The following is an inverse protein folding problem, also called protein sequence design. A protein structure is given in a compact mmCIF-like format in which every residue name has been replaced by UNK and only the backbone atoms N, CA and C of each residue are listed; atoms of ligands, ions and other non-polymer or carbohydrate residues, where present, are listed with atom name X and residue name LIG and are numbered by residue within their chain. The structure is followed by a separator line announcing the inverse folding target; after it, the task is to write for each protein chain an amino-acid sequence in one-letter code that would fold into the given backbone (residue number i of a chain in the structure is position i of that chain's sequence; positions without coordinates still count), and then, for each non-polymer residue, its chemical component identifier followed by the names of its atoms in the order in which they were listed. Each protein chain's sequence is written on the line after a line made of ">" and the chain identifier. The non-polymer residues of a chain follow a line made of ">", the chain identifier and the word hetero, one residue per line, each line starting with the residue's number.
data_IF_066817961794
#
_entry.id   IF_066817961794
#
_cell.length_a   1.000
_cell.length_b   1.000
_cell.length_c   1.000
_cell.angle_alpha   90.00
_cell.angle_beta   90.00
_cell.angle_gamma   90.00
#
_symmetry.space_group_name_H-M   'P 1'
#
loop_
_entity.id
_entity.type
_entity.pdbx_description
1 polymer ?
#
# COMPACT_ATOMS: atom_id res chain seq x y z
N UNK A 1 -11.94 1.74 -1.38
CA UNK A 1 -13.22 1.81 -1.68
C UNK A 1 -14.58 2.16 -1.54
N UNK A 2 -14.91 1.86 -0.70
CA UNK A 2 -16.25 2.19 0.71
C UNK A 2 -16.49 3.43 0.60
N UNK A 3 -15.08 4.02 1.67
CA UNK A 3 -15.21 5.27 1.88
C UNK A 3 -15.59 6.38 0.39
N UNK A 4 -14.52 6.01 -0.65
CA UNK A 4 -14.81 6.89 -1.64
C UNK A 4 -15.82 6.91 -2.78
N UNK A 5 -16.61 5.94 -2.88
CA UNK A 5 -18.03 5.49 -3.97
C UNK A 5 -19.05 5.96 -2.73
N UNK A 6 -19.07 5.99 -1.29
CA UNK A 6 -20.03 6.68 -0.08
C UNK A 6 -20.09 7.89 -0.66
N UNK A 7 -18.77 8.69 -0.52
CA UNK A 7 -18.62 10.14 -0.71
C UNK A 7 -18.90 10.56 -2.30
N UNK A 8 -18.79 10.14 -3.49
CA UNK A 8 -19.34 9.98 -4.47
C UNK A 8 -20.85 9.89 -4.74
N UNK A 9 -21.15 9.06 -4.20
CA UNK A 9 -23.05 8.43 -4.06
C UNK A 9 -23.93 9.83 -3.34
N UNK A 10 -23.28 10.23 -1.91
CA UNK A 10 -23.55 11.26 -0.63
C UNK A 10 -23.62 12.46 -2.15
N UNK A 11 -22.08 12.78 -2.17
CA UNK A 11 -22.50 14.21 -3.74
C UNK A 11 -22.97 14.18 -4.52
N UNK A 12 -23.64 12.98 -4.98
CA UNK A 12 -24.65 13.01 -6.37
C UNK A 12 -26.46 12.91 -5.61
N UNK A 13 -26.41 12.87 -4.15
CA UNK A 13 -27.52 12.90 -3.99
C UNK A 13 -28.03 14.17 -3.30
N UNK A 14 -26.42 15.11 -3.03
CA UNK A 14 -26.72 16.66 -2.73
C UNK A 14 -26.00 16.36 -1.13
N UNK A 15 -25.64 15.57 -0.66
CA UNK A 15 -25.32 15.52 1.09
C UNK A 15 -23.78 15.75 0.91
N UNK A 16 -24.17 17.34 1.27
CA UNK A 16 -22.81 17.84 1.80
C UNK A 16 -21.85 17.54 2.21
N UNK A 17 -20.17 17.07 2.54
CA UNK A 17 -19.41 16.74 2.53
C UNK A 17 -18.85 16.73 4.05
N UNK A 18 -19.26 17.55 4.76
CA UNK A 18 -19.49 18.56 5.61
C UNK A 18 -20.21 17.04 7.30
N UNK A 19 -21.72 17.11 6.14
CA UNK A 19 -22.86 16.29 7.00
C UNK A 19 -22.14 14.51 6.79
N UNK A 20 -21.47 14.09 5.83
CA UNK A 20 -21.36 12.78 5.83
C UNK A 20 -19.97 12.81 5.37
N UNK A 21 -18.97 12.06 6.11
CA UNK A 21 -17.51 12.16 5.64
C UNK A 21 -17.40 10.30 5.68
N UNK A 22 -17.97 9.69 5.52
CA UNK A 22 -17.64 7.99 5.49
C UNK A 22 -16.79 7.70 6.81
N UNK A 23 -17.18 7.87 7.95
CA UNK A 23 -16.17 8.01 8.87
C UNK A 23 -16.22 6.55 9.23
N UNK A 24 -15.20 6.37 9.46
CA UNK A 24 -14.76 4.30 10.27
C UNK A 24 -15.60 3.78 10.47
N UNK A 25 -16.14 4.69 11.95
CA UNK A 25 -17.56 3.89 12.57
C UNK A 25 -19.11 3.84 11.63
N UNK A 26 -18.98 4.74 10.91
CA UNK A 26 -20.36 4.45 10.06
C UNK A 26 -20.19 3.47 8.80
N UNK A 27 -18.90 3.54 8.46
CA UNK A 27 -17.99 2.13 7.61
C UNK A 27 -18.54 1.11 8.43
N UNK A 28 -18.14 0.79 9.47
CA UNK A 28 -18.29 -0.84 10.15
C UNK A 28 -19.59 -0.74 10.13
N UNK A 29 -20.59 -0.45 10.84
CA UNK A 29 -21.88 -0.08 11.04
C UNK A 29 -22.73 -0.85 9.84
N UNK A 30 -22.10 0.17 8.80
CA UNK A 30 -22.99 -0.09 7.29
C UNK A 30 -22.80 -1.48 6.82
N UNK A 31 -21.34 -2.12 7.39
CA UNK A 31 -20.90 -3.28 7.03
C UNK A 31 -21.70 -4.54 7.58
N UNK A 32 -21.78 -4.03 9.23
CA UNK A 32 -22.60 -5.21 9.80
C UNK A 32 -23.89 -5.23 9.44
N UNK A 33 -24.71 -4.01 9.31
CA UNK A 33 -26.12 -3.83 9.06
C UNK A 33 -26.64 -5.19 7.91
N UNK A 34 -25.47 -5.05 6.74
CA UNK A 34 -25.91 -5.69 5.63
C UNK A 34 -24.42 -6.88 5.57
N UNK A 35 -24.48 -7.41 6.65
CA UNK A 35 -24.11 -8.86 6.75
C UNK A 35 -22.69 -8.61 5.94
N UNK A 36 -21.76 -7.76 5.56
CA UNK A 36 -20.50 -7.42 4.79
C UNK A 36 -19.53 -7.88 5.61
N UNK A 37 -18.04 -8.08 5.34
CA UNK A 37 -17.17 -8.42 6.13
C UNK A 37 -15.61 -7.45 5.35
N UNK A 38 -14.73 -6.70 5.71
CA UNK A 38 -13.92 -7.04 5.15
C UNK A 38 -12.83 -8.08 5.02
N UNK A 39 -12.14 -8.71 3.63
CA UNK A 39 -11.18 -9.88 3.31
C UNK A 39 -9.97 -9.06 3.00
N UNK A 40 -9.08 -9.81 3.73
CA UNK A 40 -7.91 -9.47 3.37
C UNK A 40 -6.93 -10.91 3.26
N UNK A 41 -6.10 -11.06 1.91
CA UNK A 41 -5.16 -12.06 1.47
C UNK A 41 -4.54 -12.49 3.20
N UNK A 42 -4.58 -13.88 3.67
CA UNK A 42 -3.25 -13.99 4.57
C UNK A 42 -2.34 -14.79 4.34
N UNK A 43 -1.30 -13.77 4.21
CA UNK A 43 0.35 -14.45 4.37
C UNK A 43 0.99 -13.34 4.00
N UNK A 44 1.76 -12.68 5.04
CA UNK A 44 2.87 -11.34 4.37
C UNK A 44 3.83 -11.90 6.43
N UNK A 45 4.99 -12.17 6.60
CA UNK A 45 6.01 -11.68 6.86
C UNK A 45 6.57 -10.23 6.97
N UNK A 46 5.88 -9.64 7.55
CA UNK A 46 6.30 -8.22 7.94
C UNK A 46 7.31 -8.09 8.51
N UNK A 47 8.59 -7.43 8.52
CA UNK A 47 9.23 -6.43 9.54
C UNK A 47 8.86 -5.77 9.81
N UNK A 48 8.44 -5.19 11.43
CA UNK A 48 8.09 -4.21 12.25
C UNK A 48 8.97 -2.84 11.85
N UNK A 49 8.30 -2.11 11.45
CA UNK A 49 8.81 -1.11 11.51
C UNK A 49 10.04 -0.17 11.74
N UNK A 50 9.96 -0.63 13.22
CA UNK A 50 11.10 -0.72 13.81
C UNK A 50 12.58 -1.80 13.45
N UNK A 51 11.94 -2.54 13.13
CA UNK A 51 13.15 -3.57 12.80
C UNK A 51 13.51 -3.34 11.41
N UNK A 52 13.08 -2.37 10.80
CA UNK A 52 13.42 -1.56 9.40
C UNK A 52 14.59 -0.72 9.35
N UNK A 53 13.82 0.32 10.40
CA UNK A 53 14.63 1.37 11.62
C UNK A 53 15.97 1.21 11.46
N UNK A 54 15.88 0.11 12.57
CA UNK A 54 17.21 -0.32 12.89
C UNK A 54 18.01 -1.04 12.18
N UNK A 55 17.70 -1.54 11.09
CA UNK A 55 18.43 -2.56 9.68
C UNK A 55 18.92 -1.20 9.20
N UNK A 56 18.13 -0.07 8.96
CA UNK A 56 18.42 1.01 7.81
C UNK A 56 19.77 1.56 8.94
N UNK A 57 20.00 2.22 9.91
CA UNK A 57 20.81 2.81 10.89
C UNK A 57 22.18 1.45 10.71
N UNK A 58 21.96 0.47 11.17
CA UNK A 58 23.24 -0.44 10.81
C UNK A 58 23.90 -0.89 9.49
N UNK A 59 23.26 -0.69 8.72
CA UNK A 59 23.42 -0.40 6.93
C UNK A 59 24.25 0.72 6.98
N UNK A 60 23.34 1.85 7.43
CA UNK A 60 24.46 3.71 7.65
C UNK A 60 25.74 3.09 7.95
N UNK A 61 25.73 2.76 9.08
CA UNK A 61 26.87 3.35 9.82
C UNK A 61 28.28 2.03 9.34
N UNK A 62 27.98 0.98 8.75
CA UNK A 62 28.66 -0.01 8.23
C UNK A 62 29.36 0.65 6.83
N UNK A 63 28.63 1.31 6.01
CA UNK A 63 29.20 2.23 5.05
C UNK A 63 30.15 3.35 5.15
N UNK A 64 30.21 3.87 6.36
CA UNK A 64 30.64 5.12 6.74
C UNK A 64 31.99 4.53 6.29
N UNK A 65 32.69 3.52 6.82
CA UNK A 65 34.07 3.55 6.80
C UNK A 65 34.59 3.24 5.22
N UNK A 66 33.70 2.65 4.45
CA UNK A 66 34.39 2.60 3.06
C UNK A 66 34.19 4.00 2.40
N UNK A 67 33.38 4.99 2.77
CA UNK A 67 32.94 5.99 2.34
C UNK A 67 34.22 6.96 2.18
N UNK A 68 34.71 6.92 3.68
CA UNK A 68 35.76 7.38 3.94
C UNK A 68 37.18 7.12 3.13
N UNK A 69 37.35 6.25 3.09
CA UNK A 69 38.39 5.42 2.44
C UNK A 69 38.69 5.92 0.76
N UNK A 70 36.91 5.65 0.54
CA UNK A 70 37.02 6.25 -1.44
C UNK A 70 36.93 7.63 -1.56
N UNK A 71 36.72 8.37 -0.41
CA UNK A 71 36.30 10.01 -1.05
C UNK A 71 35.56 9.78 -1.20
N UNK A 72 34.26 9.25 -0.87
CA UNK A 72 32.70 9.20 -1.56
C UNK A 72 32.04 10.01 -0.75
N UNK A 73 31.31 11.43 -1.32
CA UNK A 73 30.34 12.09 -0.97
C UNK A 73 29.07 11.68 -0.99
N UNK A 74 28.53 10.99 -1.83
CA UNK A 74 27.18 10.53 -1.84
C UNK A 74 27.48 9.38 -2.96
N UNK A 75 26.52 8.70 -2.33
CA UNK A 75 25.91 7.16 -2.31
C UNK A 75 24.66 6.89 -3.26
N UNK A 76 24.77 6.06 -4.47
CA UNK A 76 23.53 6.42 -4.94
C UNK A 76 23.25 4.53 -4.99
N UNK A 77 21.62 4.34 -5.05
CA UNK A 77 20.95 3.03 -4.65
C UNK A 77 20.61 2.92 -6.14
N UNK A 78 20.54 1.87 -6.57
CA UNK A 78 19.71 1.56 -8.40
C UNK A 78 19.26 0.33 -8.15
N UNK A 79 17.88 0.01 -8.21
CA UNK A 79 17.41 -0.80 -8.24
C UNK A 79 16.30 -1.07 -9.38
N UNK A 80 16.41 -2.23 -9.74
CA UNK A 80 15.15 -2.33 -10.84
C UNK A 80 13.82 -2.95 -10.06
N UNK A 81 12.81 -2.25 -10.52
CA UNK A 81 11.75 -2.56 -9.69
C UNK A 81 10.44 -2.97 -10.50
N UNK A 82 8.99 -3.86 -10.52
CA UNK A 82 8.35 -3.98 -11.67
C UNK A 82 7.25 -3.09 -11.30
N UNK A 83 7.01 -2.48 -12.32
CA UNK A 83 5.63 -1.79 -12.23
C UNK A 83 4.49 -2.56 -12.91
N UNK A 84 3.23 -3.06 -12.26
CA UNK A 84 2.56 -4.13 -12.47
C UNK A 84 1.23 -3.12 -13.49
N UNK A 85 0.94 -3.72 -14.14
CA UNK A 85 -0.42 -2.96 -15.04
C UNK A 85 -1.67 -3.00 -14.91
N UNK A 86 -1.81 -4.11 -13.64
CA UNK A 86 -3.04 -4.41 -12.98
C UNK A 86 -2.57 -4.42 -11.42
N UNK A 87 -3.22 -3.57 -10.76
CA UNK A 87 -3.10 -4.04 -9.08
C UNK A 87 -4.40 -4.67 -8.51
N UNK A 88 -4.18 -5.91 -8.39
CA UNK A 88 -5.24 -6.74 -7.58
C UNK A 88 -5.48 -6.18 -5.99
N UNK A 89 -6.80 -5.54 -5.72
CA UNK A 89 -6.55 -5.56 -4.32
C UNK A 89 -6.67 -6.12 -3.10
N UNK A 90 -6.08 -6.00 -2.27
CA UNK A 90 -5.46 -6.77 -1.47
C UNK A 90 -6.69 -6.92 -0.06
N UNK A 91 -7.74 -5.96 -0.30
CA UNK A 91 -8.58 -5.75 0.49
C UNK A 91 -10.15 -5.93 0.14
N UNK A 92 -11.21 -6.38 0.20
CA UNK A 92 -11.91 -6.79 -0.71
C UNK A 92 -13.35 -6.89 0.63
N UNK A 93 -14.32 -6.57 -0.03
CA UNK A 93 -15.29 -6.48 1.02
C UNK A 93 -16.48 -7.51 0.34
N UNK A 94 -16.95 -8.31 1.38
CA UNK A 94 -17.78 -9.76 0.54
C UNK A 94 -18.76 -9.85 2.02
N UNK A 95 -19.84 -10.66 1.20
CA UNK A 95 -20.82 -11.30 2.33
C UNK A 95 -20.10 -12.01 3.43
N UNK A 96 -20.58 -11.61 4.99
CA UNK A 96 -19.95 -12.57 5.73
C UNK A 96 -19.77 -14.25 5.78
N UNK A 97 -18.90 -14.76 6.39
CA UNK A 97 -19.10 -15.96 6.06
C UNK A 97 -18.47 -16.82 4.82
N UNK A 98 -18.45 -15.90 3.76
CA UNK A 98 -17.76 -16.19 2.49
C UNK A 98 -16.64 -17.05 2.70
N UNK A 99 -16.48 -18.47 2.45
CA UNK A 99 -15.14 -19.01 2.56
C UNK A 99 -14.02 -18.86 1.41
N UNK A 100 -14.73 -18.22 -0.31
CA UNK A 100 -13.27 -17.75 -1.02
C UNK A 100 -13.75 -16.81 -1.78
N UNK A 101 -13.58 -15.68 -1.15
CA UNK A 101 -13.37 -14.17 -2.51
C UNK A 101 -12.94 -14.59 -3.61
N UNK A 102 -13.41 -14.94 -4.73
CA UNK A 102 -13.22 -14.36 -5.99
C UNK A 102 -12.66 -12.72 -6.12
N UNK A 103 -11.60 -12.43 -6.81
CA UNK A 103 -11.48 -11.08 -7.14
C UNK A 103 -11.17 -11.11 -8.68
N UNK A 104 -12.45 -10.44 -9.44
CA UNK A 104 -11.89 -10.17 -10.73
C UNK A 104 -10.49 -9.37 -11.27
N UNK A 105 -9.73 -9.93 -12.41
CA UNK A 105 -8.99 -9.15 -12.91
C UNK A 105 -9.34 -9.25 -14.48
N UNK A 106 -8.47 -8.03 -14.72
CA UNK A 106 -8.20 -7.81 -16.45
C UNK A 106 -7.32 -9.14 -16.94
N UNK A 107 -6.72 -10.17 -16.46
CA UNK A 107 -6.06 -10.94 -16.73
C UNK A 107 -4.43 -10.67 -17.36
N UNK A 108 -4.18 -9.32 -16.70
CA UNK A 108 -2.71 -8.40 -16.95
C UNK A 108 -2.06 -8.81 -15.70
N UNK A 109 -2.41 -9.00 -14.35
CA UNK A 109 -2.13 -9.18 -13.20
C UNK A 109 -0.58 -9.42 -12.97
N UNK A 110 0.12 -10.23 -14.49
CA UNK A 110 1.41 -10.81 -14.49
C UNK A 110 2.50 -9.51 -15.51
N UNK A 111 1.30 -8.91 -16.55
CA UNK A 111 1.92 -7.91 -17.60
C UNK A 111 2.50 -6.56 -16.05
N UNK A 112 3.72 -6.29 -16.63
CA UNK A 112 4.59 -5.53 -16.21
C UNK A 112 5.80 -4.83 -16.83
N UNK A 113 5.88 -3.59 -16.76
CA UNK A 113 7.12 -2.58 -16.93
C UNK A 113 8.10 -2.87 -16.16
N UNK A 114 9.41 -2.90 -16.64
CA UNK A 114 10.66 -3.22 -15.35
C UNK A 114 11.01 -1.38 -15.16
N UNK A 115 11.65 -1.09 -14.24
CA UNK A 115 11.38 0.79 -13.97
C UNK A 115 12.31 0.25 -13.09
N UNK A 116 13.22 1.59 -13.04
CA UNK A 116 14.62 1.53 -13.03
C UNK A 116 14.80 2.92 -11.98
N UNK A 117 14.80 2.42 -10.42
CA UNK A 117 14.82 3.43 -9.92
C UNK A 117 16.60 3.85 -9.02
N UNK A 118 16.72 5.37 -9.14
CA UNK A 118 17.89 5.72 -8.16
C UNK A 118 17.41 6.57 -7.41
N UNK A 119 18.29 6.38 -6.37
CA UNK A 119 18.18 7.02 -4.84
C UNK A 119 19.23 7.70 -4.23
N UNK A 120 19.72 8.86 -4.26
CA UNK A 120 20.70 8.98 -3.31
C UNK A 120 20.87 8.86 -1.76
N UNK A 121 22.43 9.33 -1.34
CA UNK A 121 22.27 8.70 0.29
C UNK A 121 21.45 9.95 0.96
N UNK A 122 21.09 11.20 0.62
CA UNK A 122 20.35 12.23 1.36
C UNK A 122 19.11 12.14 0.94
N UNK A 123 18.44 11.16 0.60
CA UNK A 123 16.92 10.67 0.08
C UNK A 123 16.26 11.58 -0.64
N UNK A 124 16.69 11.79 -1.58
CA UNK A 124 16.42 12.53 -3.25
C UNK A 124 15.82 11.77 -4.49
N UNK A 125 15.58 11.43 -5.39
CA UNK A 125 14.80 10.67 -6.01
C UNK A 125 14.80 11.40 -6.98
#
# INVERSE_FOLDING_TARGET
>A
MLTRKSLQIASEIGVASIAFTASWTWRQAFLRQHKLSFHVRTRQGQISPAGISAKAAAFSSELQQPMGELDVDVVYNADQTPIYFEHIPTKTIEAKGTQTVWVRSGGKTKERVTCMLLGDSFGNK
#
